data_IF_705258559448
#
_entry.id   IF_705258559448
#
_cell.length_a   1.000
_cell.length_b   1.000
_cell.length_c   1.000
_cell.angle_alpha   90.00
_cell.angle_beta   90.00
_cell.angle_gamma   90.00
#
_symmetry.space_group_name_H-M   'P 1'
#
loop_
_entity.id
_entity.type
_entity.pdbx_description
1 polymer ?
#
# COMPACT_ATOMS: atom_id res chain seq x y z
N UNK A 1 14.75 6.60 11.57
CA UNK A 1 15.54 6.64 10.55
C UNK A 1 15.88 5.49 10.16
N UNK A 2 15.33 5.06 8.70
CA UNK A 2 14.95 3.64 8.16
C UNK A 2 16.47 3.22 7.65
N UNK A 3 17.24 2.12 7.75
CA UNK A 3 18.05 1.57 7.49
C UNK A 3 18.44 1.16 6.44
N UNK A 4 19.41 1.17 5.76
CA UNK A 4 19.47 0.87 4.47
C UNK A 4 20.34 -0.58 4.42
N UNK A 5 20.00 -1.75 2.98
CA UNK A 5 20.88 -2.86 3.30
C UNK A 5 22.69 -2.81 3.47
N UNK A 6 23.46 -1.38 2.66
CA UNK A 6 24.77 -0.83 2.74
C UNK A 6 24.96 -0.81 4.41
N UNK A 7 24.01 0.12 5.17
CA UNK A 7 23.90 -0.09 6.35
C UNK A 7 24.05 -1.12 7.45
N UNK A 8 23.58 -2.03 7.04
CA UNK A 8 23.18 -3.46 7.75
C UNK A 8 24.61 -3.92 7.37
N UNK A 9 24.81 -4.16 6.57
CA UNK A 9 26.10 -4.76 6.19
C UNK A 9 27.53 -4.30 6.53
N UNK A 10 27.70 -3.09 6.89
CA UNK A 10 28.46 -1.93 7.68
C UNK A 10 28.31 -2.37 8.77
N UNK A 11 27.26 -2.23 9.31
CA UNK A 11 27.02 -3.01 11.32
C UNK A 11 27.16 -4.41 11.51
N UNK A 12 27.25 -5.30 10.60
CA UNK A 12 27.42 -6.60 10.50
C UNK A 12 28.92 -6.45 10.73
N UNK A 13 29.49 -7.74 11.74
CA UNK A 13 30.62 -7.73 11.65
C UNK A 13 30.89 -8.55 10.86
N UNK A 14 32.21 -9.17 10.45
CA UNK A 14 32.70 -10.20 9.36
C UNK A 14 32.26 -11.71 9.80
N UNK A 15 32.24 -11.44 10.86
CA UNK A 15 31.94 -12.88 12.00
C UNK A 15 30.76 -12.83 12.71
N UNK A 16 29.87 -11.45 12.26
CA UNK A 16 28.44 -11.18 12.81
C UNK A 16 27.59 -12.32 12.81
N UNK A 17 26.44 -12.08 13.82
CA UNK A 17 25.10 -13.07 12.99
C UNK A 17 24.63 -12.30 11.99
N UNK A 18 24.16 -12.71 11.04
CA UNK A 18 23.15 -12.38 10.39
C UNK A 18 21.77 -11.61 11.07
N UNK A 19 21.01 -10.42 10.15
CA UNK A 19 20.30 -10.48 10.66
C UNK A 19 18.73 -11.36 11.02
N UNK A 20 18.51 -12.64 9.85
CA UNK A 20 17.65 -13.52 10.37
C UNK A 20 18.26 -14.30 11.28
N UNK A 21 19.24 -14.14 11.24
CA UNK A 21 19.67 -15.23 12.09
C UNK A 21 19.43 -14.82 14.09
N UNK A 22 19.68 -13.84 14.04
CA UNK A 22 19.34 -12.55 15.05
C UNK A 22 18.11 -12.66 15.67
N UNK A 23 17.14 -12.37 14.53
CA UNK A 23 15.65 -12.53 15.31
C UNK A 23 15.43 -13.65 15.58
N UNK A 24 16.09 -15.13 14.85
CA UNK A 24 15.84 -16.14 15.14
C UNK A 24 15.95 -16.26 16.77
N UNK A 25 17.52 -16.16 17.15
CA UNK A 25 17.92 -16.02 18.34
C UNK A 25 16.95 -15.42 19.47
N UNK A 26 16.53 -14.40 19.24
CA UNK A 26 15.23 -14.07 20.03
C UNK A 26 13.88 -14.09 19.81
N UNK A 27 13.93 -14.81 18.99
CA UNK A 27 12.95 -15.99 19.03
C UNK A 27 12.77 -17.24 20.05
N UNK A 28 13.88 -17.59 19.47
CA UNK A 28 13.89 -18.85 20.79
C UNK A 28 14.25 -18.24 22.06
N UNK A 29 14.69 -17.53 22.33
CA UNK A 29 14.87 -17.03 23.61
C UNK A 29 12.98 -16.65 24.29
N UNK A 30 12.33 -16.24 23.97
CA UNK A 30 11.02 -16.08 23.96
C UNK A 30 10.84 -16.77 24.14
N UNK A 31 10.38 -17.98 23.37
CA UNK A 31 10.02 -19.31 23.98
C UNK A 31 10.16 -20.51 24.92
N UNK A 32 11.62 -20.56 24.82
CA UNK A 32 12.24 -21.00 25.84
C UNK A 32 12.24 -20.44 27.38
N UNK A 33 12.14 -19.22 27.30
CA UNK A 33 12.47 -18.55 28.59
C UNK A 33 10.81 -19.00 29.73
N UNK A 34 11.32 -18.85 30.64
CA UNK A 34 10.46 -18.97 32.07
C UNK A 34 10.25 -17.49 32.94
N UNK A 35 11.40 -16.66 32.32
CA UNK A 35 11.38 -15.61 33.06
C UNK A 35 10.91 -14.23 32.30
N UNK A 36 9.76 -13.49 32.98
CA UNK A 36 8.71 -12.16 32.71
C UNK A 36 9.93 -11.28 32.01
N UNK A 37 10.58 -10.82 32.63
CA UNK A 37 11.84 -10.03 32.02
C UNK A 37 12.53 -10.11 31.17
N UNK A 38 13.11 -11.34 30.94
CA UNK A 38 13.82 -11.57 29.53
C UNK A 38 12.63 -11.34 28.51
N UNK A 39 11.55 -12.07 28.36
CA UNK A 39 10.17 -12.00 27.63
C UNK A 39 9.73 -10.45 27.25
N UNK A 40 10.22 -9.87 28.24
CA UNK A 40 9.65 -7.99 27.92
C UNK A 40 11.00 -8.07 27.38
N UNK A 41 11.95 -7.72 28.03
CA UNK A 41 13.04 -7.54 26.84
C UNK A 41 13.68 -8.30 24.97
N UNK A 42 13.01 -9.27 25.53
CA UNK A 42 12.79 -9.70 23.75
C UNK A 42 12.12 -8.82 23.07
N UNK A 43 10.16 -8.96 23.71
CA UNK A 43 9.45 -8.68 23.02
C UNK A 43 9.73 -6.81 22.50
N UNK A 44 10.32 -6.50 23.73
CA UNK A 44 10.95 -4.79 23.15
C UNK A 44 11.66 -4.60 22.20
N UNK A 45 12.99 -5.69 21.91
CA UNK A 45 13.96 -5.71 20.88
C UNK A 45 12.90 -5.93 19.68
N UNK A 46 12.45 -7.02 19.74
CA UNK A 46 11.41 -7.73 18.23
C UNK A 46 10.31 -6.16 18.09
N UNK A 47 9.57 -5.31 18.64
CA UNK A 47 9.04 -4.21 18.20
C UNK A 47 10.34 -3.17 17.78
N UNK A 48 11.01 -3.07 18.79
CA UNK A 48 12.30 -2.72 17.77
C UNK A 48 12.99 -2.23 16.81
N UNK A 49 12.86 -3.63 16.29
CA UNK A 49 13.09 -4.14 14.83
C UNK A 49 12.39 -3.72 13.34
N UNK A 50 10.94 -4.37 14.55
CA UNK A 50 9.57 -3.83 13.72
C UNK A 50 9.58 -2.49 13.01
N UNK A 51 9.91 -1.36 13.92
CA UNK A 51 9.60 -0.38 13.34
C UNK A 51 10.55 0.13 11.95
N UNK A 52 11.39 -0.80 11.31
CA UNK A 52 12.47 -0.47 9.83
C UNK A 52 11.96 -1.55 9.19
N UNK A 53 11.34 -1.23 8.07
CA UNK A 53 10.53 -1.84 6.81
C UNK A 53 11.96 -3.28 6.03
N UNK A 54 12.85 -3.12 6.37
CA UNK A 54 13.73 -3.84 6.35
C UNK A 54 13.29 -5.32 6.89
N UNK A 55 13.44 -5.15 8.02
CA UNK A 55 13.14 -6.38 9.10
C UNK A 55 12.22 -7.30 9.11
N UNK A 56 10.79 -6.79 7.95
CA UNK A 56 9.34 -7.41 7.94
C UNK A 56 9.39 -8.54 6.98
N UNK A 57 10.48 -8.79 6.51
CA UNK A 57 10.13 -10.25 5.75
C UNK A 57 11.11 -11.11 6.89
N UNK A 58 12.21 -10.84 7.74
CA UNK A 58 12.99 -11.55 8.86
C UNK A 58 11.89 -11.93 9.81
N UNK A 59 11.41 -10.37 10.29
CA UNK A 59 10.31 -10.85 11.34
C UNK A 59 9.38 -12.09 11.04
N UNK A 60 8.50 -11.87 9.76
CA UNK A 60 7.55 -12.79 9.33
C UNK A 60 8.28 -14.54 9.20
N UNK A 61 9.48 -14.60 8.84
CA UNK A 61 9.96 -15.41 8.64
C UNK A 61 10.41 -16.36 9.75
N UNK A 62 10.90 -15.85 10.31
CA UNK A 62 10.84 -16.27 12.32
C UNK A 62 10.25 -16.13 12.73
N UNK A 63 8.93 -15.86 12.63
CA UNK A 63 7.79 -16.19 13.10
C UNK A 63 7.55 -15.16 14.78
N UNK A 64 8.25 -13.82 14.34
CA UNK A 64 8.05 -12.73 15.48
C UNK A 64 6.60 -12.29 15.88
N UNK A 65 6.30 -12.07 14.71
CA UNK A 65 4.58 -11.45 14.25
C UNK A 65 3.81 -12.44 14.99
N UNK A 66 3.91 -13.71 15.06
CA UNK A 66 2.81 -14.73 15.30
C UNK A 66 2.93 -14.82 17.13
N UNK A 67 4.35 -14.06 17.78
CA UNK A 67 4.58 -14.05 19.01
C UNK A 67 3.63 -13.16 19.39
N UNK A 68 3.69 -11.91 18.59
CA UNK A 68 2.94 -10.52 19.37
C UNK A 68 1.58 -11.00 19.28
N UNK A 69 1.17 -11.45 17.67
CA UNK A 69 -0.52 -12.34 17.96
C UNK A 69 -0.38 -12.68 19.06
N UNK A 70 0.65 -14.15 19.95
CA UNK A 70 -0.02 -14.69 20.82
C UNK A 70 -0.13 -14.35 22.28
N UNK A 71 0.84 -13.09 22.46
CA UNK A 71 0.68 -12.25 23.50
C UNK A 71 -0.54 -11.36 23.46
N UNK A 72 -1.10 -10.95 22.64
CA UNK A 72 -2.35 -10.28 22.52
C UNK A 72 -3.68 -10.63 22.87
N UNK A 73 -3.30 -12.34 22.50
CA UNK A 73 -4.40 -12.95 22.85
C UNK A 73 -4.67 -14.16 23.96
N UNK A 74 -3.58 -14.21 24.66
CA UNK A 74 -3.21 -15.00 25.70
C UNK A 74 -2.58 -14.23 27.22
N UNK A 75 -1.98 -13.42 26.83
CA UNK A 75 -1.56 -12.65 27.91
C UNK A 75 -2.24 -11.73 28.48
N UNK A 76 -1.76 -11.27 29.97
CA UNK A 76 -2.64 -9.92 30.59
C UNK A 76 -1.75 -9.04 31.08
N UNK A 77 -0.29 -9.41 31.44
CA UNK A 77 0.90 -8.30 32.14
C UNK A 77 0.96 -7.08 30.61
N UNK A 78 0.85 -6.19 31.58
CA UNK A 78 0.64 -4.80 31.08
C UNK A 78 1.85 -4.90 29.91
N UNK A 79 3.28 -4.71 30.42
CA UNK A 79 4.44 -4.46 30.12
C UNK A 79 4.48 -5.49 28.68
N UNK A 80 4.16 -6.81 28.10
CA UNK A 80 3.99 -7.49 27.61
C UNK A 80 3.13 -7.30 26.55
N UNK A 81 1.99 -6.90 26.68
CA UNK A 81 0.72 -6.33 25.61
C UNK A 81 1.50 -5.12 25.63
N UNK A 82 1.89 -4.66 25.97
CA UNK A 82 2.38 -2.65 25.46
C UNK A 82 3.49 -2.82 24.64
N UNK A 83 4.58 -3.76 24.24
CA UNK A 83 5.61 -4.09 23.58
C UNK A 83 4.84 -4.75 22.14
N UNK A 84 3.28 -5.66 22.51
CA UNK A 84 3.14 -6.78 21.36
C UNK A 84 2.51 -5.84 20.54
N UNK A 85 1.71 -5.12 20.91
CA UNK A 85 0.94 -4.26 20.73
C UNK A 85 1.50 -3.03 19.81
N UNK A 86 2.84 -2.31 20.58
CA UNK A 86 3.73 -1.47 19.37
C UNK A 86 4.27 -2.38 18.58
N UNK A 87 4.82 -3.48 18.67
CA UNK A 87 5.19 -4.75 17.22
C UNK A 87 3.85 -4.18 16.40
N UNK A 88 3.14 -4.52 16.61
CA UNK A 88 1.64 -5.05 15.81
C UNK A 88 1.52 -3.82 15.09
N UNK A 89 1.22 -2.63 16.06
CA UNK A 89 1.23 -1.13 15.08
C UNK A 89 2.41 -0.72 14.27
N UNK A 90 3.82 -1.46 14.72
CA UNK A 90 4.89 -0.75 13.38
C UNK A 90 4.43 -1.84 11.72
N UNK A 91 4.13 -2.73 12.00
CA UNK A 91 4.08 -4.47 11.56
C UNK A 91 2.80 -3.60 10.64
N UNK A 92 1.28 -3.68 10.90
CA UNK A 92 0.97 -3.14 10.23
C UNK A 92 0.40 -1.91 8.96
N UNK A 93 2.08 -1.92 8.71
CA UNK A 93 2.37 -0.61 8.15
C UNK A 93 2.57 -1.14 6.64
N UNK A 94 2.70 -2.75 6.89
CA UNK A 94 2.92 -3.20 5.70
C UNK A 94 1.91 -4.46 4.81
N UNK A 95 1.20 -3.89 3.92
CA UNK A 95 -0.06 -4.92 3.22
C UNK A 95 0.06 -6.29 3.72
N UNK A 96 0.78 -7.38 3.37
CA UNK A 96 1.10 -8.62 3.61
C UNK A 96 1.08 -9.08 5.24
N UNK A 97 1.52 -7.95 6.04
CA UNK A 97 1.56 -8.25 7.87
C UNK A 97 -0.39 -7.41 7.87
N UNK A 98 -0.48 -6.86 7.37
CA UNK A 98 -2.07 -6.63 7.64
C UNK A 98 -3.45 -7.56 7.45
N UNK A 99 -2.81 -8.20 5.69
CA UNK A 99 -4.22 -8.61 6.31
C UNK A 99 -3.64 -10.16 6.67
N UNK A 100 -2.61 -10.70 7.25
CA UNK A 100 -2.14 -11.79 8.10
C UNK A 100 -3.13 -11.11 9.82
N UNK A 101 -2.28 -9.81 10.26
CA UNK A 101 -3.08 -9.82 11.49
C UNK A 101 -4.85 -9.45 11.43
N UNK A 102 -5.28 -9.24 10.69
CA UNK A 102 -6.80 -9.15 10.24
C UNK A 102 -7.18 -10.59 10.27
N UNK A 103 -6.58 -11.50 9.69
CA UNK A 103 -7.65 -13.23 9.36
C UNK A 103 -7.17 -13.70 11.26
N UNK A 104 -5.75 -13.01 11.94
CA UNK A 104 -5.89 -13.40 13.11
C UNK A 104 -6.85 -12.96 14.02
N UNK A 105 -7.70 -12.08 13.53
CA UNK A 105 -8.88 -11.97 14.84
C UNK A 105 -8.55 -10.73 15.59
N UNK A 106 -7.86 -10.46 14.97
CA UNK A 106 -6.94 -8.58 15.78
C UNK A 106 -8.37 -8.05 16.35
N UNK A 107 -9.19 -7.45 15.59
CA UNK A 107 -10.39 -6.92 15.78
C UNK A 107 -11.50 -7.30 17.09
N UNK A 108 -11.29 -8.44 17.73
CA UNK A 108 -11.80 -9.38 18.83
C UNK A 108 -11.36 -8.43 20.01
N UNK A 109 -10.08 -8.14 20.01
CA UNK A 109 -9.29 -8.21 21.02
C UNK A 109 -9.13 -6.19 20.91
N UNK A 110 -9.50 -5.35 20.21
CA UNK A 110 -9.61 -4.11 20.44
C UNK A 110 -9.92 -3.25 21.24
N UNK A 111 -11.69 -3.86 21.72
CA UNK A 111 -12.40 -3.45 22.91
C UNK A 111 -11.43 -3.51 24.36
N UNK A 112 -11.01 -4.67 24.47
CA UNK A 112 -9.89 -5.01 25.42
C UNK A 112 -9.28 -3.94 25.87
N UNK A 113 -8.30 -3.77 25.02
CA UNK A 113 -7.20 -3.38 24.28
C UNK A 113 -7.47 -1.46 24.58
N UNK A 114 -8.51 -1.42 23.95
CA UNK A 114 -8.93 0.33 24.33
C UNK A 114 -9.24 0.44 25.58
N UNK A 115 -9.43 -0.71 26.42
CA UNK A 115 -10.11 -0.35 28.08
C UNK A 115 -8.90 -0.10 28.79
N UNK A 116 -7.94 -0.51 28.46
CA UNK A 116 -6.42 -0.64 29.12
C UNK A 116 -6.20 0.80 29.99
N UNK A 117 -5.58 0.33 31.32
CA UNK A 117 -5.09 1.62 31.88
C UNK A 117 -4.09 2.27 31.16
N UNK A 118 -3.28 1.33 30.71
CA UNK A 118 -1.94 1.98 29.96
C UNK A 118 -2.17 2.95 28.46
N UNK A 119 -1.87 3.88 28.91
CA UNK A 119 -2.14 5.23 27.78
C UNK A 119 -1.19 4.88 26.29
N UNK A 120 -0.16 3.97 26.33
CA UNK A 120 0.51 3.32 25.15
C UNK A 120 0.07 2.77 24.69
N UNK A 121 -0.64 1.06 25.40
CA UNK A 121 -1.35 0.20 24.25
C UNK A 121 -3.00 0.73 24.37
N UNK A 122 -3.10 1.79 24.77
CA UNK A 122 -4.40 2.94 23.87
C UNK A 122 -4.05 2.86 22.62
N UNK A 123 -3.04 3.70 23.03
CA UNK A 123 -2.38 4.39 21.55
C UNK A 123 -2.00 3.74 20.49
N UNK A 124 -1.28 2.58 20.80
CA UNK A 124 -0.60 1.58 19.54
C UNK A 124 -2.20 1.18 18.91
N UNK A 125 -2.91 1.02 19.80
CA UNK A 125 -3.82 0.10 19.54
C UNK A 125 -4.85 0.89 18.83
N UNK A 126 -4.91 2.25 18.59
CA UNK A 126 -5.97 3.78 17.94
C UNK A 126 -4.67 3.39 16.63
N UNK A 127 -3.70 3.46 16.53
CA UNK A 127 -2.80 3.07 15.42
C UNK A 127 -2.85 2.07 14.61
N UNK A 128 -3.21 0.79 14.81
CA UNK A 128 -3.42 -0.28 14.57
C UNK A 128 -4.68 -0.12 13.75
N UNK A 129 -5.75 0.63 14.36
CA UNK A 129 -7.18 0.88 13.81
C UNK A 129 -6.57 1.43 12.59
N UNK A 130 -6.56 2.79 12.91
CA UNK A 130 -6.09 3.82 12.19
C UNK A 130 -5.06 3.08 10.66
N UNK A 131 -4.29 2.34 10.95
CA UNK A 131 -3.76 1.80 9.87
C UNK A 131 -4.43 0.61 9.14
N UNK A 132 -5.42 -0.16 9.46
CA UNK A 132 -5.51 -1.03 9.30
C UNK A 132 -6.73 -0.80 8.65
N UNK A 133 -7.71 0.36 8.70
CA UNK A 133 -9.22 0.86 8.39
C UNK A 133 -9.10 0.50 6.75
N UNK A 134 -7.82 1.04 6.17
CA UNK A 134 -7.98 1.16 4.89
C UNK A 134 -7.90 -0.21 3.98
N UNK A 135 -7.19 -1.32 4.64
CA UNK A 135 -7.43 -2.57 4.69
C UNK A 135 -8.95 -3.53 4.73
N UNK A 136 -9.43 -2.70 5.67
CA UNK A 136 -10.79 -3.20 6.03
C UNK A 136 -12.28 -3.05 5.10
N UNK A 137 -11.94 -2.04 4.11
CA UNK A 137 -13.11 -1.50 3.59
C UNK A 137 -14.87 -1.73 4.19
N UNK A 138 -14.30 -1.59 5.27
CA UNK A 138 -15.97 -1.50 6.47
C UNK A 138 -16.45 -0.51 6.87
N UNK A 139 -16.94 0.64 6.70
CA UNK A 139 -16.25 1.73 7.35
C UNK A 139 -17.60 1.86 8.55
N UNK A 140 -17.95 1.09 9.00
CA UNK A 140 -19.34 0.77 10.28
C UNK A 140 -18.48 0.50 11.14
N UNK A 141 -17.43 -0.65 10.97
CA UNK A 141 -16.56 -0.42 12.30
C UNK A 141 -15.75 0.42 12.31
N UNK A 142 -15.54 1.32 11.74
CA UNK A 142 -14.22 2.15 11.76
C UNK A 142 -15.38 3.70 12.32
N UNK A 143 -16.82 3.85 12.23
CA UNK A 143 -17.44 4.81 13.42
C UNK A 143 -17.52 4.23 14.32
N UNK A 144 -17.33 3.17 14.75
CA UNK A 144 -17.48 2.70 16.00
C UNK A 144 -15.98 2.97 16.30
N UNK A 145 -15.25 2.56 16.43
CA UNK A 145 -14.00 2.83 16.94
C UNK A 145 -13.51 4.16 17.14
N UNK A 146 -13.97 5.31 16.09
CA UNK A 146 -13.78 6.64 16.20
C UNK A 146 -14.43 7.13 17.08
N UNK A 147 -15.60 6.47 17.72
CA UNK A 147 -16.51 7.23 18.81
C UNK A 147 -15.19 6.55 19.76
N UNK A 148 -15.04 5.19 19.96
CA UNK A 148 -14.33 5.30 21.41
C UNK A 148 -13.05 6.08 21.24
N UNK A 149 -12.32 5.92 20.28
CA UNK A 149 -11.23 7.04 20.20
C UNK A 149 -11.29 8.37 20.65
N UNK A 150 -12.47 9.01 20.23
CA UNK A 150 -13.13 10.61 20.08
C UNK A 150 -12.89 10.15 22.02
N UNK A 151 -13.54 9.21 22.95
CA UNK A 151 -13.79 9.31 24.24
C UNK A 151 -13.04 9.03 25.00
N UNK A 152 -11.90 8.47 24.66
CA UNK A 152 -10.42 8.26 25.10
C UNK A 152 -9.27 9.21 24.86
N UNK A 153 -9.25 10.26 23.47
CA UNK A 153 -8.83 11.25 23.05
C UNK A 153 -8.66 12.06 24.56
N UNK A 154 -10.10 12.75 24.52
CA UNK A 154 -10.82 13.42 25.57
C UNK A 154 -10.19 13.32 27.01
N UNK A 155 -10.01 12.18 27.46
CA UNK A 155 -9.50 12.07 28.65
C UNK A 155 -7.70 11.95 29.17
N UNK A 156 -7.07 12.32 27.95
CA UNK A 156 -5.70 11.75 27.74
C UNK A 156 -4.76 12.77 27.03
N UNK A 157 -4.23 14.03 27.65
CA UNK A 157 -3.19 15.06 26.66
C UNK A 157 -2.34 14.50 26.23
N UNK A 158 -1.96 13.34 26.58
CA UNK A 158 -0.90 12.49 26.24
C UNK A 158 -1.36 11.92 24.96
N UNK A 159 -2.70 11.37 24.20
CA UNK A 159 -3.30 11.12 23.49
C UNK A 159 -3.74 12.65 22.67
N UNK A 160 -4.48 13.02 23.21
CA UNK A 160 -4.40 14.36 22.31
C UNK A 160 -3.17 15.15 21.60
N UNK A 161 -2.72 15.35 22.02
CA UNK A 161 -0.76 15.40 21.69
C UNK A 161 -0.43 14.82 20.56
N UNK A 162 -0.75 12.93 20.84
CA UNK A 162 -0.57 12.05 19.47
C UNK A 162 -1.27 11.72 18.13
N UNK A 163 -2.45 12.28 18.66
CA UNK A 163 -3.62 12.66 17.12
C UNK A 163 -4.60 13.75 17.22
N UNK A 164 -3.22 14.57 17.24
CA UNK A 164 -4.35 16.51 17.14
C UNK A 164 -5.50 16.33 15.94
N UNK A 165 -5.48 15.85 15.17
CA UNK A 165 -5.96 15.79 13.99
C UNK A 165 -7.45 14.96 14.29
N UNK A 166 -7.60 14.02 15.26
CA UNK A 166 -8.87 13.77 15.34
C UNK A 166 -9.47 14.14 16.64
N UNK A 167 -9.04 14.59 17.55
CA UNK A 167 -9.22 15.53 18.59
C UNK A 167 -10.13 17.13 17.95
N UNK A 168 -9.45 17.39 16.72
CA UNK A 168 -10.13 18.61 16.34
C UNK A 168 -11.05 17.91 15.40
N UNK A 169 -12.18 18.50 15.01
CA UNK A 169 -13.29 18.33 14.47
C UNK A 169 -13.33 18.01 13.10
N UNK A 170 -12.15 18.08 11.93
CA UNK A 170 -11.78 18.64 10.92
C UNK A 170 -12.16 18.07 9.70
N UNK A 171 -13.24 18.44 9.84
CA UNK A 171 -13.80 17.76 8.18
C UNK A 171 -13.37 17.56 6.88
N UNK A 172 -12.07 18.28 6.96
CA UNK A 172 -10.66 18.17 5.34
C UNK A 172 -9.83 17.19 5.80
N UNK A 173 -9.64 16.04 6.90
CA UNK A 173 -9.38 15.39 7.17
C UNK A 173 -10.37 14.13 6.79
N UNK A 174 -11.66 13.93 7.39
CA UNK A 174 -12.25 12.94 6.48
C UNK A 174 -12.33 13.01 4.85
N UNK A 175 -11.97 14.01 4.24
CA UNK A 175 -12.18 14.10 2.67
C UNK A 175 -10.57 13.73 2.39
N UNK A 176 -9.65 14.00 3.20
CA UNK A 176 -8.22 13.75 2.66
C UNK A 176 -8.22 11.88 2.67
N UNK A 177 -8.80 11.04 3.85
CA UNK A 177 -8.75 9.72 4.83
C UNK A 177 -9.69 9.04 3.04
N UNK A 178 -10.40 9.52 2.68
CA UNK A 178 -11.33 8.88 1.65
C UNK A 178 -10.28 8.98 0.12
N UNK A 179 -9.89 9.94 0.23
CA UNK A 179 -8.70 10.18 -1.25
C UNK A 179 -7.75 8.61 -0.91
N UNK A 180 -7.55 8.36 0.08
CA UNK A 180 -6.52 6.92 0.31
C UNK A 180 -7.03 6.02 0.63
N UNK A 181 -8.33 5.80 0.74
CA UNK A 181 -9.06 4.59 0.81
C UNK A 181 -9.81 3.88 -0.49
N UNK A 182 -9.24 4.64 -2.02
CA UNK A 182 -8.90 3.44 -2.89
C UNK A 182 -8.10 2.44 -3.00
N UNK A 183 -8.20 1.55 -2.79
CA UNK A 183 -7.69 0.26 -3.48
C UNK A 183 -6.35 -0.08 -2.76
N UNK A 184 -5.48 -0.45 -1.91
CA UNK A 184 -4.63 -1.77 -1.86
C UNK A 184 -5.78 -3.26 -1.54
N UNK A 185 -6.41 -3.65 -2.89
CA UNK A 185 -6.37 -4.60 -2.44
C UNK A 185 -5.53 -5.81 -3.05
N UNK A 186 -5.19 -6.90 -1.99
CA UNK A 186 -4.52 -7.77 -2.51
C UNK A 186 -5.42 -8.21 -3.81
N UNK A 187 -5.20 -7.54 -4.96
CA UNK A 187 -6.01 -8.22 -6.06
C UNK A 187 -5.39 -9.79 -6.78
N UNK A 188 -6.11 -10.47 -6.13
CA UNK A 188 -5.19 -12.03 -6.94
C UNK A 188 -5.72 -12.19 -8.42
N UNK A 189 -4.67 -11.33 -9.24
CA UNK A 189 -4.90 -11.46 -10.55
C UNK A 189 -4.22 -13.18 -11.40
N UNK A 190 -5.07 -13.60 -12.39
CA UNK A 190 -4.32 -14.47 -13.39
C UNK A 190 -4.15 -14.26 -14.60
N UNK A 191 -3.47 -14.87 -15.13
CA UNK A 191 -3.47 -15.05 -17.01
C UNK A 191 -4.92 -15.06 -17.24
N UNK A 192 -5.50 -14.09 -18.68
CA UNK A 192 -6.36 -13.54 -19.01
C UNK A 192 -7.43 -12.82 -18.36
N UNK A 193 -7.10 -12.09 -17.32
CA UNK A 193 -7.88 -11.27 -16.91
C UNK A 193 -7.87 -10.36 -17.34
N UNK A 194 -8.74 -9.05 -17.68
CA UNK A 194 -8.74 -7.97 -18.76
C UNK A 194 -9.84 -6.83 -17.83
N UNK A 195 -9.13 -5.68 -18.49
CA UNK A 195 -10.20 -4.90 -18.07
C UNK A 195 -10.11 -3.63 -19.56
N UNK A 196 -11.65 -2.88 -19.43
CA UNK A 196 -11.22 -2.38 -20.78
C UNK A 196 -12.09 -0.92 -20.19
N UNK A 197 -12.26 0.50 -20.27
CA UNK A 197 -12.70 1.84 -19.79
C UNK A 197 -12.92 2.65 -21.47
N UNK A 198 -13.45 3.54 -21.27
CA UNK A 198 -13.77 4.36 -22.80
C UNK A 198 -13.38 6.05 -22.13
N UNK A 199 -13.12 6.91 -23.01
CA UNK A 199 -12.76 8.02 -22.89
C UNK A 199 -12.58 8.56 -23.60
N UNK A 200 -13.11 10.06 -23.75
CA UNK A 200 -13.24 11.03 -25.13
C UNK A 200 -12.29 11.86 -24.97
N UNK A 201 -10.91 11.88 -25.61
CA UNK A 201 -10.07 13.08 -25.68
C UNK A 201 -10.10 14.39 -26.11
N UNK A 202 -10.24 15.28 -25.22
CA UNK A 202 -10.36 17.04 -25.13
C UNK A 202 -9.48 17.80 -25.45
N UNK A 203 -9.46 18.70 -26.38
CA UNK A 203 -8.28 19.64 -26.94
C UNK A 203 -7.97 20.42 -25.34
N UNK A 204 -8.32 20.61 -24.22
CA UNK A 204 -8.05 20.87 -22.97
C UNK A 204 -6.84 19.47 -22.45
N UNK A 205 -7.08 18.56 -22.90
CA UNK A 205 -5.99 17.31 -22.59
C UNK A 205 -4.79 17.41 -23.47
N UNK A 206 -5.23 17.53 -24.79
CA UNK A 206 -3.88 17.78 -25.66
C UNK A 206 -2.82 18.99 -25.24
N UNK A 207 -3.60 20.44 -25.05
CA UNK A 207 -3.09 22.07 -24.35
C UNK A 207 -2.13 20.95 -23.06
N UNK A 208 -2.85 20.58 -22.25
CA UNK A 208 -2.38 19.96 -20.91
C UNK A 208 -1.13 19.31 -20.98
N UNK A 209 -1.45 18.17 -21.90
CA UNK A 209 0.23 17.16 -22.45
C UNK A 209 1.35 17.76 -23.27
N UNK A 210 1.07 18.89 -24.05
CA UNK A 210 1.63 19.67 -24.33
C UNK A 210 2.70 20.81 -23.56
N UNK A 211 2.23 21.52 -22.73
CA UNK A 211 2.37 22.28 -22.25
C UNK A 211 3.67 21.33 -20.88
N UNK A 212 2.76 20.00 -20.52
CA UNK A 212 3.41 19.21 -19.42
C UNK A 212 5.14 18.66 -20.43
N UNK A 213 4.62 18.58 -21.71
CA UNK A 213 5.92 17.26 -22.41
C UNK A 213 6.68 18.53 -23.17
N UNK A 214 6.57 19.79 -23.26
CA UNK A 214 6.46 20.79 -24.14
C UNK A 214 6.54 20.70 -25.70
N UNK A 215 5.63 19.55 -26.01
CA UNK A 215 5.48 18.96 -27.59
C UNK A 215 4.90 20.07 -27.85
N UNK A 216 5.02 21.29 -28.87
CA UNK A 216 3.46 21.86 -29.00
C UNK A 216 3.75 21.86 -30.44
N UNK A 217 4.04 20.62 -31.07
CA UNK A 217 3.75 19.93 -32.46
C UNK A 217 2.40 20.74 -33.06
N UNK A 218 2.20 21.47 -34.64
CA UNK A 218 1.26 21.98 -34.73
C UNK A 218 -0.16 21.17 -34.80
N UNK A 219 0.10 19.75 -35.39
CA UNK A 219 -0.22 18.30 -35.30
C UNK A 219 -1.87 18.27 -34.18
N UNK A 220 -0.90 18.60 -33.26
CA UNK A 220 -1.95 18.62 -31.84
C UNK A 220 -3.21 19.96 -31.10
N UNK A 221 -2.41 20.84 -32.40
CA UNK A 221 -3.59 22.54 -31.90
C UNK A 221 -4.29 22.07 -33.04
N UNK A 222 -5.73 23.05 -32.31
CA UNK A 222 -6.64 23.18 -33.24
C UNK A 222 -6.53 24.56 -33.63
N UNK A 223 -6.38 24.84 -35.47
CA UNK A 223 -6.01 25.75 -36.08
C UNK A 223 -7.05 26.02 -36.70
N UNK A 224 -8.35 25.86 -36.73
CA UNK A 224 -9.40 25.67 -37.50
C UNK A 224 -9.76 24.61 -38.86
N UNK A 225 -8.45 24.60 -39.57
CA UNK A 225 -8.38 23.64 -41.00
C UNK A 225 -8.80 22.35 -40.71
N UNK A 226 -7.74 21.50 -39.35
CA UNK A 226 -8.14 20.19 -39.24
C UNK A 226 -8.29 19.75 -38.22
N UNK A 227 -9.12 19.08 -37.86
CA UNK A 227 -9.12 18.11 -36.64
C UNK A 227 -7.87 17.96 -36.08
N UNK A 228 -7.61 17.96 -35.07
CA UNK A 228 -6.78 18.02 -34.15
C UNK A 228 -6.21 16.52 -33.76
N UNK A 229 -4.57 15.84 -34.07
CA UNK A 229 -3.97 14.41 -33.73
C UNK A 229 -4.06 14.37 -32.39
N UNK A 230 -4.15 13.03 -31.51
CA UNK A 230 -4.06 13.01 -30.48
C UNK A 230 -2.26 12.93 -30.23
N UNK A 231 -1.59 12.87 -29.31
CA UNK A 231 0.03 12.45 -29.18
C UNK A 231 -0.03 11.29 -28.60
N UNK A 232 0.61 10.72 -29.20
CA UNK A 232 0.81 8.92 -29.60
C UNK A 232 1.60 9.00 -27.92
N UNK A 233 2.25 9.37 -27.18
CA UNK A 233 2.87 9.54 -26.00
C UNK A 233 1.46 9.54 -25.24
N UNK A 234 0.45 10.55 -25.61
CA UNK A 234 -0.39 10.96 -24.71
C UNK A 234 -1.08 9.31 -24.33
N UNK A 235 -1.80 8.91 -25.65
CA UNK A 235 -1.99 7.24 -25.82
C UNK A 235 -1.75 5.98 -24.97
N UNK A 236 -0.42 6.36 -25.10
CA UNK A 236 0.62 5.81 -23.62
C UNK A 236 0.15 6.05 -22.50
N UNK A 237 0.41 6.88 -22.19
CA UNK A 237 0.16 7.30 -20.69
C UNK A 237 -1.45 6.95 -20.20
N UNK A 238 -2.16 7.14 -20.60
CA UNK A 238 -3.72 6.61 -20.33
C UNK A 238 -3.66 4.88 -20.17
N UNK A 239 -2.23 3.88 -21.00
CA UNK A 239 -2.36 2.73 -21.01
C UNK A 239 -1.99 2.84 -19.63
N UNK A 240 -0.77 3.47 -19.63
CA UNK A 240 0.28 3.54 -18.09
C UNK A 240 -0.60 3.79 -17.02
N UNK A 241 -1.84 4.49 -17.15
CA UNK A 241 -2.57 5.07 -15.92
C UNK A 241 -3.33 3.63 -15.94
N UNK A 242 -4.07 3.05 -16.38
CA UNK A 242 -4.82 1.79 -16.73
C UNK A 242 -4.49 0.94 -15.80
N UNK A 243 -2.77 0.43 -16.47
CA UNK A 243 -2.03 -0.55 -16.10
C UNK A 243 -1.80 -0.42 -14.61
N UNK A 244 -0.90 0.95 -13.77
CA UNK A 244 -0.87 1.14 -12.11
C UNK A 244 -1.63 1.49 -11.53
N UNK A 245 -3.23 1.59 -12.02
CA UNK A 245 -4.59 2.08 -11.14
C UNK A 245 -5.22 0.63 -11.04
N UNK A 246 -5.40 -0.21 -12.50
CA UNK A 246 -6.14 -1.08 -12.40
C UNK A 246 -5.60 -2.35 -12.71
N UNK A 247 -5.23 -2.54 -13.88
CA UNK A 247 -4.76 -4.21 -13.75
C UNK A 247 -3.38 -4.13 -14.64
N UNK A 248 -2.15 -4.58 -13.96
CA UNK A 248 -2.35 -5.82 -12.71
C UNK A 248 -2.41 -4.35 -11.19
N UNK A 249 -2.49 -3.18 -11.58
CA UNK A 249 -2.76 -2.37 -10.45
C UNK A 249 -1.65 -1.93 -9.65
N UNK A 250 -1.94 -1.22 -8.72
CA UNK A 250 -1.10 -0.65 -7.44
C UNK A 250 0.20 -1.50 -7.48
N UNK A 251 1.65 -1.11 -7.26
CA UNK A 251 2.94 -1.65 -7.07
C UNK A 251 3.06 -1.89 -8.12
N UNK A 252 2.88 -1.71 -9.64
CA UNK A 252 3.23 -2.44 -10.69
C UNK A 252 4.52 -1.46 -11.22
N UNK A 253 6.01 -2.15 -11.75
CA UNK A 253 6.57 -1.46 -12.05
C UNK A 253 6.93 -1.66 -13.85
N UNK A 254 7.07 -1.07 -14.79
CA UNK A 254 7.06 -0.89 -16.16
C UNK A 254 8.69 -1.34 -16.38
N UNK A 255 8.93 -2.07 -16.93
CA UNK A 255 10.37 -2.68 -17.09
C UNK A 255 10.78 -2.52 -18.66
N UNK A 256 9.78 -2.79 -19.43
CA UNK A 256 9.90 -2.61 -20.98
C UNK A 256 8.57 -2.63 -21.31
N UNK A 257 8.49 -2.11 -22.73
CA UNK A 257 6.99 -1.81 -23.51
C UNK A 257 7.90 -1.89 -24.68
N UNK A 258 6.33 -2.14 -25.63
CA UNK A 258 6.56 -2.30 -27.19
C UNK A 258 5.40 -1.84 -27.60
N UNK A 259 5.74 -0.70 -28.81
CA UNK A 259 4.42 -0.05 -29.03
C UNK A 259 4.00 0.40 -30.07
N UNK A 260 2.52 -0.17 -31.11
CA UNK A 260 2.38 0.69 -32.26
C UNK A 260 1.97 1.56 -32.52
N UNK A 261 1.18 2.20 -33.63
CA UNK A 261 0.61 3.68 -33.40
C UNK A 261 0.22 3.40 -35.13
N UNK A 262 -0.95 2.06 -35.79
CA UNK A 262 -1.39 1.66 -36.41
C UNK A 262 -2.27 3.09 -37.47
N UNK A 263 -2.91 4.07 -36.75
CA UNK A 263 -4.12 4.81 -37.45
C UNK A 263 -3.32 6.48 -36.25
N UNK A 264 -4.20 7.28 -36.89
CA UNK A 264 -4.39 8.29 -36.04
C UNK A 264 -5.67 8.34 -35.38
N UNK A 265 -5.64 9.20 -34.25
CA UNK A 265 -6.61 9.08 -33.29
C UNK A 265 -6.73 11.09 -33.09
N UNK A 266 -7.90 10.90 -33.49
CA UNK A 266 -8.28 12.40 -33.29
C UNK A 266 -9.50 13.12 -31.89
N UNK A 267 -9.37 14.45 -31.88
CA UNK A 267 -9.74 15.49 -30.91
C UNK A 267 -11.15 14.50 -30.73
N UNK A 268 -12.06 14.20 -29.49
CA UNK A 268 -13.04 14.05 -29.46
C UNK A 268 -13.53 12.57 -30.20
N UNK A 269 -13.08 11.68 -30.83
CA UNK A 269 -13.21 10.28 -31.12
C UNK A 269 -13.50 9.68 -29.58
N UNK A 270 -14.40 9.10 -29.47
CA UNK A 270 -14.71 8.07 -28.37
C UNK A 270 -14.22 6.43 -28.68
N UNK A 271 -12.69 6.71 -27.40
CA UNK A 271 -11.25 5.78 -27.46
C UNK A 271 -11.92 4.79 -26.09
N UNK A 272 -11.76 3.31 -27.23
CA UNK A 272 -11.93 2.60 -25.80
C UNK A 272 -10.24 1.77 -25.65
N UNK A 273 -10.09 1.84 -24.46
CA UNK A 273 -8.60 1.52 -24.09
C UNK A 273 -8.72 0.39 -22.81
N UNK A 274 -8.06 -0.86 -23.45
CA UNK A 274 -8.20 -2.45 -23.21
C UNK A 274 -6.54 -2.90 -22.29
N UNK A 275 -6.72 -3.11 -21.43
CA UNK A 275 -5.75 -4.08 -21.30
C UNK A 275 -5.48 -5.44 -20.98
N UNK A 276 -5.11 -6.69 -21.15
CA UNK A 276 -5.39 -7.83 -20.89
C UNK A 276 -4.03 -8.70 -20.09
N UNK A 277 -4.08 -9.14 -19.04
CA UNK A 277 -2.67 -9.95 -18.32
C UNK A 277 -2.50 -11.04 -19.43
N UNK A 278 -1.43 -11.58 -19.50
CA UNK A 278 -1.01 -12.67 -20.38
C UNK A 278 -0.15 -13.34 -19.20
N UNK A 279 0.52 -13.33 -19.11
CA UNK A 279 1.64 -13.95 -18.10
C UNK A 279 1.20 -13.47 -16.73
N UNK A 280 1.32 -14.46 -15.69
CA UNK A 280 2.03 -13.91 -14.22
C UNK A 280 2.59 -14.87 -13.59
N UNK A 281 4.23 -14.73 -14.15
CA UNK A 281 5.01 -15.38 -13.35
C UNK A 281 6.13 -14.14 -12.82
N UNK A 282 7.24 -14.53 -12.65
CA UNK A 282 8.57 -13.47 -12.09
C UNK A 282 8.39 -11.87 -12.53
N UNK A 283 7.87 -11.89 -14.28
CA UNK A 283 7.71 -11.19 -14.99
C UNK A 283 6.13 -10.89 -15.70
N UNK A 284 5.40 -10.19 -15.13
CA UNK A 284 4.08 -9.76 -15.67
C UNK A 284 3.94 -9.31 -17.13
N UNK A 285 3.23 -10.36 -18.32
CA UNK A 285 2.79 -9.79 -19.00
C UNK A 285 1.80 -9.21 -19.63
N UNK A 286 1.32 -7.96 -20.40
CA UNK A 286 0.10 -7.20 -20.43
C UNK A 286 0.14 -7.40 -22.34
N UNK A 287 -0.80 -7.20 -23.07
CA UNK A 287 -1.35 -6.69 -23.74
C UNK A 287 -2.37 -5.49 -23.82
N UNK A 288 -2.23 -4.69 -24.54
CA UNK A 288 -3.24 -3.39 -24.58
C UNK A 288 -3.19 -2.96 -26.19
N UNK A 289 -4.62 -2.23 -26.25
CA UNK A 289 -5.08 -2.18 -27.24
C UNK A 289 -6.22 -0.44 -27.25
N UNK A 290 -5.66 0.38 -28.15
CA UNK A 290 -6.89 1.58 -28.18
C UNK A 290 -7.15 1.71 -29.31
N UNK A 291 -8.86 1.04 -29.30
CA UNK A 291 -9.55 1.26 -30.57
C UNK A 291 -11.09 2.52 -30.39
N UNK A 292 -11.03 3.10 -31.69
CA UNK A 292 -11.85 4.41 -31.75
C UNK A 292 -13.36 3.68 -32.13
N UNK A 293 -14.51 3.45 -31.11
CA UNK A 293 -15.70 2.83 -30.98
C UNK A 293 -16.14 3.01 -31.98
N UNK A 294 -16.19 4.02 -33.07
CA UNK A 294 -17.27 4.06 -34.23
C UNK A 294 -16.89 3.49 -35.52
N UNK A 295 -15.57 3.57 -36.00
CA UNK A 295 -14.59 2.79 -36.90
C UNK A 295 -14.01 1.37 -36.03
N UNK A 296 -14.31 0.67 -35.40
CA UNK A 296 -13.34 -0.08 -34.57
C UNK A 296 -12.14 -0.25 -35.48
N UNK A 297 -11.36 1.37 -34.98
CA UNK A 297 -10.28 1.07 -35.22
C UNK A 297 -9.30 1.19 -34.57
N UNK A 298 -8.10 0.04 -34.61
CA UNK A 298 -7.02 0.19 -34.02
C UNK A 298 -5.94 1.58 -34.10
N UNK A 299 -5.72 2.45 -32.96
CA UNK A 299 -4.82 3.33 -32.66
C UNK A 299 -3.87 3.16 -32.22
N UNK A 300 -3.39 2.62 -31.37
CA UNK A 300 -2.20 1.89 -30.60
C UNK A 300 -2.49 1.01 -29.88
N UNK A 301 -1.32 -0.31 -30.38
CA UNK A 301 -1.67 -1.45 -29.24
C UNK A 301 -0.04 -1.83 -29.17
N UNK A 302 -0.03 -2.73 -28.25
CA UNK A 302 1.78 -3.10 -27.97
C UNK A 302 1.36 -3.91 -26.53
N UNK A 303 2.68 -4.45 -26.44
CA UNK A 303 3.17 -5.31 -25.06
C UNK A 303 3.98 -4.55 -24.13
N UNK A 304 3.60 -5.07 -22.62
CA UNK A 304 4.54 -4.38 -21.51
C UNK A 304 4.87 -4.97 -20.80
N UNK A 305 6.07 -5.73 -20.21
CA UNK A 305 6.81 -6.60 -18.98
C UNK A 305 6.72 -5.67 -18.04
N UNK A 306 6.49 -6.11 -16.89
CA UNK A 306 6.19 -5.16 -15.81
C UNK A 306 6.74 -6.43 -14.63
N UNK A 307 7.18 -5.94 -13.23
CA UNK A 307 7.71 -6.35 -12.18
C UNK A 307 6.73 -5.84 -11.16
N UNK A 308 6.32 -6.71 -10.00
CA UNK A 308 6.12 -6.24 -8.95
C UNK A 308 7.10 -5.44 -8.22
N UNK A 309 6.56 -4.44 -7.80
CA UNK A 309 7.41 -3.73 -6.39
C UNK A 309 7.87 -4.85 -5.66
N UNK A 310 9.08 -5.43 -5.41
CA UNK A 310 9.38 -5.71 -3.96
C UNK A 310 9.07 -4.83 -2.61
N UNK A 311 8.51 -4.94 -2.10
CA UNK A 311 7.85 -3.19 -0.83
C UNK A 311 9.39 -2.59 -0.82
N UNK A 312 8.93 -1.50 -1.42
CA UNK A 312 10.11 -0.09 -1.13
C UNK A 312 10.11 -0.39 0.44
#
# INVERSE_FOLDING_TARGET
MFSTKSQLRKRTPENGTDRENYLSLLVDEYLNSSSLDAKCQVLANLANFAYDPINYCFIRDVGALDIFLYVLKNESNDKLVNFACGGISNLCLDPLNTTYILDSGILNLVPRLLKSGNTDIVASTLSIIIQIHNSLGKPELFNTYLKILKLNIKKSKMLSNRFPYIAMNNKNYQKICKLHTSTFNSVSFKAGDKIRIQKTLTQKDLDTFSNLTSDHNHLHKNNGNKRPIVHGALLNGLVAGLIGTHLPGPGTILVSQTMKFPNKCFVGEKLTISVELVDVRKILKVKFFCVVEEEKKVVFEGEAKLILAKDC
#
